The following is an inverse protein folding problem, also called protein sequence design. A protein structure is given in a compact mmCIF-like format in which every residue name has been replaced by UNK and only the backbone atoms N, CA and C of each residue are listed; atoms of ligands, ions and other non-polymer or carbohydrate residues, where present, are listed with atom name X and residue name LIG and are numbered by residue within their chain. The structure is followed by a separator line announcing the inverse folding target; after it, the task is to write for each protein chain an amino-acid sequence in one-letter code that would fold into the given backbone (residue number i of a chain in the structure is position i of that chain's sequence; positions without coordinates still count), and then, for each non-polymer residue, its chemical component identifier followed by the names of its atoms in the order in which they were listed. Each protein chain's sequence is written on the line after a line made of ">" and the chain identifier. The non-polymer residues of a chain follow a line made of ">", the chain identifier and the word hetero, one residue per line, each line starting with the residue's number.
data_IF_225668546578
#
_entry.id   IF_225668546578
#
_cell.length_a   1.000
_cell.length_b   1.000
_cell.length_c   1.000
_cell.angle_alpha   90.00
_cell.angle_beta   90.00
_cell.angle_gamma   90.00
#
_symmetry.space_group_name_H-M   'P 1'
#
loop_
_entity.id
_entity.type
_entity.pdbx_description
1 polymer ?
#
# COMPACT_ATOMS: atom_id res chain seq x y z
N UNK A 1 -8.86 -25.49 21.04
CA UNK A 1 -8.42 -26.46 22.16
C UNK A 1 -8.36 -28.20 21.57
N UNK A 2 -7.57 -28.71 21.99
CA UNK A 2 -7.54 -30.04 21.36
C UNK A 2 -6.29 -31.22 21.71
N UNK A 3 -7.36 -31.82 22.21
CA UNK A 3 -7.06 -32.95 23.07
C UNK A 3 -6.92 -34.15 23.04
N UNK A 4 -7.26 -34.37 21.35
CA UNK A 4 -7.58 -35.82 20.81
C UNK A 4 -6.26 -36.32 19.75
N UNK A 5 -5.41 -34.89 19.04
CA UNK A 5 -4.24 -35.11 18.15
C UNK A 5 -3.07 -35.61 18.87
N UNK A 6 -2.90 -35.01 20.35
CA UNK A 6 -1.80 -35.51 20.92
C UNK A 6 -2.13 -36.87 21.57
N UNK A 7 -3.00 -37.77 21.50
CA UNK A 7 -3.40 -38.58 22.03
C UNK A 7 -2.96 -39.51 20.30
N UNK A 8 -3.58 -39.59 19.17
CA UNK A 8 -3.69 -39.91 18.53
C UNK A 8 -2.41 -40.21 17.63
N UNK A 9 -1.66 -38.95 18.15
CA UNK A 9 0.21 -39.16 17.53
C UNK A 9 0.93 -39.64 18.85
N UNK A 10 0.55 -39.87 20.04
CA UNK A 10 1.10 -40.40 20.68
C UNK A 10 2.54 -39.67 21.44
N UNK A 11 1.76 -38.29 21.38
CA UNK A 11 2.85 -36.89 21.67
C UNK A 11 3.25 -37.09 23.30
N UNK A 12 4.35 -36.85 23.36
CA UNK A 12 4.68 -37.03 25.25
C UNK A 12 5.81 -35.76 25.25
N UNK A 13 5.63 -35.40 26.79
CA UNK A 13 6.77 -34.84 27.24
C UNK A 13 7.23 -34.63 28.78
N UNK A 14 8.42 -34.59 29.04
CA UNK A 14 8.79 -35.47 30.41
C UNK A 14 8.39 -34.14 31.61
N UNK A 15 7.45 -34.32 32.37
CA UNK A 15 7.00 -33.40 33.69
C UNK A 15 7.93 -33.07 34.68
N UNK A 16 7.57 -32.15 35.07
CA UNK A 16 8.36 -31.66 36.42
C UNK A 16 8.67 -32.82 37.51
N UNK A 17 7.83 -33.81 37.72
CA UNK A 17 7.70 -35.05 37.99
C UNK A 17 8.63 -36.05 37.84
N UNK A 18 9.05 -36.04 36.82
CA UNK A 18 9.97 -37.09 35.81
C UNK A 18 9.17 -37.84 35.46
N UNK A 19 7.45 -37.74 35.06
CA UNK A 19 6.94 -39.12 34.37
C UNK A 19 6.68 -38.45 32.97
N UNK A 20 6.09 -39.63 31.91
CA UNK A 20 5.90 -38.47 30.74
C UNK A 20 4.32 -38.63 30.61
N UNK A 21 3.94 -37.32 30.39
CA UNK A 21 2.85 -36.60 29.99
C UNK A 21 2.49 -35.91 28.44
N UNK A 22 1.34 -35.89 28.87
CA UNK A 22 0.60 -35.74 27.38
C UNK A 22 0.06 -34.33 26.87
N UNK A 23 0.88 -33.40 25.83
CA UNK A 23 0.55 -32.09 25.80
C UNK A 23 -0.83 -31.67 25.40
N UNK A 24 -1.16 -30.70 25.63
CA UNK A 24 -2.63 -30.19 25.27
C UNK A 24 -2.09 -29.19 23.80
N UNK A 25 -3.21 -29.64 22.64
CA UNK A 25 -3.04 -28.86 21.65
C UNK A 25 -3.62 -27.36 21.56
N UNK A 26 -3.20 -26.03 21.25
CA UNK A 26 -4.04 -25.18 20.80
C UNK A 26 -3.68 -24.56 19.36
N UNK A 27 -4.58 -25.14 18.51
CA UNK A 27 -4.93 -24.78 17.13
C UNK A 27 -5.42 -23.07 17.27
N UNK A 28 -4.34 -22.22 16.29
CA UNK A 28 -4.87 -20.82 16.17
C UNK A 28 -4.30 -20.33 14.67
N UNK A 29 -5.13 -19.46 13.90
CA UNK A 29 -4.97 -18.91 12.93
C UNK A 29 -5.47 -17.08 13.20
N UNK A 30 -4.65 -16.74 13.18
CA UNK A 30 -5.12 -15.01 13.40
C UNK A 30 -5.80 -14.82 12.03
N UNK A 31 -5.10 -15.06 11.12
CA UNK A 31 -6.36 -14.25 9.62
C UNK A 31 -7.24 -15.25 9.44
N UNK A 32 -6.91 -16.46 9.55
CA UNK A 32 -7.93 -17.84 9.09
C UNK A 32 -6.98 -17.84 7.96
N UNK A 33 -7.78 -17.52 6.91
CA UNK A 33 -7.01 -17.97 5.18
C UNK A 33 -6.42 -16.59 4.77
N UNK A 34 -5.96 -16.39 3.75
CA UNK A 34 -5.33 -15.25 3.25
C UNK A 34 -6.37 -14.92 2.84
N UNK A 35 -6.81 -15.75 1.54
CA UNK A 35 -8.15 -15.07 0.59
C UNK A 35 -9.03 -14.44 1.55
N UNK A 36 -9.76 -15.34 2.32
CA UNK A 36 -10.86 -14.92 3.41
C UNK A 36 -10.51 -13.50 4.15
N UNK A 37 -9.32 -13.27 4.50
CA UNK A 37 -9.05 -12.00 5.35
C UNK A 37 -8.66 -10.70 4.31
N UNK A 38 -8.19 -11.05 3.01
CA UNK A 38 -7.79 -10.32 1.61
C UNK A 38 -10.01 -9.68 1.44
N UNK A 39 -10.82 -10.33 1.03
CA UNK A 39 -11.99 -10.52 1.01
C UNK A 39 -12.86 -10.02 1.88
N UNK A 40 -12.69 -9.85 3.08
CA UNK A 40 -12.95 -9.04 4.35
C UNK A 40 -12.38 -7.66 4.08
N UNK A 41 -11.32 -7.41 4.03
CA UNK A 41 -10.42 -6.12 3.89
C UNK A 41 -11.01 -5.63 2.64
N UNK A 42 -11.33 -6.27 1.27
CA UNK A 42 -11.74 -5.38 -0.23
C UNK A 42 -13.32 -5.13 0.46
N UNK A 43 -14.07 -5.93 1.44
CA UNK A 43 -15.41 -5.75 1.81
C UNK A 43 -15.09 -4.09 2.55
N UNK A 44 -14.44 -4.02 3.95
CA UNK A 44 -14.63 -3.18 4.58
C UNK A 44 -13.88 -2.04 4.19
N UNK A 45 -12.87 -1.99 3.18
CA UNK A 45 -12.78 -0.62 2.88
C UNK A 45 -13.30 -0.42 1.36
N UNK A 46 -14.20 -0.95 0.96
CA UNK A 46 -15.06 -1.03 0.08
C UNK A 46 -13.79 -0.84 -1.41
N UNK A 47 -13.20 -1.04 -1.44
CA UNK A 47 -11.48 -1.37 -2.12
C UNK A 47 -10.72 -0.01 -1.93
N UNK A 48 -11.12 0.71 -1.18
CA UNK A 48 -10.09 2.33 -1.18
C UNK A 48 -8.97 1.73 0.06
N UNK A 49 -8.50 0.99 -0.21
CA UNK A 49 -7.42 0.34 0.61
C UNK A 49 -6.27 1.24 1.45
N UNK A 50 -5.84 1.20 2.54
CA UNK A 50 -5.34 2.22 2.94
C UNK A 50 -3.77 1.94 2.24
N UNK A 51 -2.77 3.44 2.53
CA UNK A 51 -1.50 3.48 1.85
C UNK A 51 -0.99 2.67 1.69
N UNK A 52 -0.99 1.62 2.81
CA UNK A 52 0.95 0.54 2.71
C UNK A 52 0.00 -0.30 2.28
N UNK A 53 -1.09 -1.06 1.77
CA UNK A 53 -1.89 -2.17 1.41
C UNK A 53 -2.27 -1.58 -0.16
N UNK A 54 -2.23 -0.61 -0.56
CA UNK A 54 -2.95 -0.46 -1.73
C UNK A 54 -1.45 -0.70 -2.93
N UNK A 55 -2.33 -1.69 -4.06
CA UNK A 55 -1.80 -2.35 -5.63
C UNK A 55 -0.35 -1.10 -5.93
N UNK A 56 -1.58 -0.24 -6.46
CA UNK A 56 -0.54 1.52 -6.27
C UNK A 56 -0.67 2.25 -5.64
N UNK A 57 0.08 3.06 -5.28
CA UNK A 57 -0.21 4.27 -4.50
C UNK A 57 0.40 5.24 -4.53
N UNK A 58 1.11 5.63 -5.92
CA UNK A 58 1.24 6.59 -6.75
C UNK A 58 1.13 6.71 -7.62
N UNK A 59 0.40 7.40 -8.58
CA UNK A 59 0.03 7.52 -10.11
C UNK A 59 0.76 8.54 -10.18
N UNK A 60 1.75 8.73 -11.55
CA UNK A 60 2.37 9.34 -11.83
C UNK A 60 2.08 10.27 -13.14
N UNK A 61 1.46 11.16 -13.41
CA UNK A 61 0.45 11.64 -14.65
C UNK A 61 1.61 13.13 -15.20
N UNK A 62 1.75 12.79 -16.27
CA UNK A 62 2.60 13.62 -17.31
C UNK A 62 1.36 14.23 -18.34
N UNK A 63 1.15 15.79 -18.28
CA UNK A 63 0.33 16.50 -19.10
C UNK A 63 0.36 15.85 -20.61
N UNK A 64 1.41 15.64 -21.00
CA UNK A 64 2.07 15.63 -22.28
C UNK A 64 3.56 14.90 -22.52
N UNK A 65 3.78 14.42 -23.53
CA UNK A 65 4.97 13.74 -23.62
C UNK A 65 6.38 14.82 -23.39
N UNK A 66 6.42 16.02 -23.61
CA UNK A 66 7.21 17.03 -22.97
C UNK A 66 7.46 16.79 -21.87
N UNK A 67 6.82 16.22 -20.58
CA UNK A 67 7.20 15.83 -19.32
C UNK A 67 7.34 14.24 -19.35
N UNK A 68 8.07 13.66 -19.94
CA UNK A 68 8.32 12.01 -19.78
C UNK A 68 9.49 12.25 -19.10
N UNK A 69 10.19 12.79 -19.70
CA UNK A 69 11.62 12.75 -19.09
C UNK A 69 11.70 12.86 -17.25
N UNK A 70 10.85 13.69 -16.98
CA UNK A 70 10.76 14.25 -15.48
C UNK A 70 9.68 13.53 -14.57
N UNK A 71 9.22 12.91 -15.60
CA UNK A 71 7.79 12.01 -14.84
C UNK A 71 8.61 10.42 -14.34
N UNK A 72 9.52 10.13 -15.32
CA UNK A 72 10.09 8.88 -15.56
C UNK A 72 11.44 8.81 -13.99
N UNK A 73 11.72 10.28 -14.20
CA UNK A 73 12.94 10.40 -12.80
C UNK A 73 12.11 10.37 -11.33
N UNK A 74 10.72 11.02 -11.68
CA UNK A 74 9.95 10.95 -10.18
C UNK A 74 9.68 9.78 -9.90
N UNK A 75 9.10 8.80 -10.82
CA UNK A 75 8.41 7.87 -10.71
C UNK A 75 9.98 6.73 -10.07
N UNK A 76 10.69 7.12 -10.98
CA UNK A 76 12.12 5.88 -10.64
C UNK A 76 12.73 6.76 -9.12
N UNK A 77 12.59 7.87 -8.27
CA UNK A 77 12.93 8.46 -7.35
C UNK A 77 12.22 7.45 -6.41
N UNK A 78 10.76 7.57 -6.48
CA UNK A 78 9.61 7.16 -5.84
C UNK A 78 10.05 5.61 -5.16
N UNK A 79 10.44 4.96 -6.67
CA UNK A 79 10.33 3.13 -6.54
C UNK A 79 12.01 3.20 -5.66
N UNK A 80 12.65 4.07 -5.88
CA UNK A 80 14.04 3.73 -4.78
C UNK A 80 13.81 3.94 -3.35
N UNK A 81 12.89 4.77 -3.09
CA UNK A 81 12.59 4.65 -1.66
C UNK A 81 11.56 4.04 -1.14
N UNK A 82 11.16 2.52 -2.06
CA UNK A 82 10.33 1.59 -1.38
C UNK A 82 8.70 1.86 -2.31
N UNK A 83 8.14 2.69 -2.53
CA UNK A 83 6.95 3.20 -2.97
C UNK A 83 6.49 1.90 -4.25
N UNK A 84 5.28 2.08 -4.40
CA UNK A 84 4.50 1.43 -5.04
C UNK A 84 4.30 2.51 -5.94
N UNK A 85 5.15 3.10 -7.13
CA UNK A 85 4.75 4.00 -7.91
C UNK A 85 4.60 3.60 -9.35
N UNK A 86 3.68 4.24 -10.45
CA UNK A 86 3.32 3.69 -11.80
C UNK A 86 3.32 5.50 -12.29
N UNK A 87 4.03 4.93 -13.57
CA UNK A 87 3.99 6.07 -14.35
C UNK A 87 2.65 5.62 -15.81
N UNK A 88 1.59 6.62 -16.02
CA UNK A 88 0.73 6.70 -17.11
C UNK A 88 1.14 7.74 -18.14
N UNK A 89 1.98 7.45 -18.75
CA UNK A 89 2.67 7.62 -19.93
C UNK A 89 1.99 7.91 -21.19
N UNK A 90 0.50 7.00 -21.28
CA UNK A 90 -0.54 7.58 -22.48
C UNK A 90 -0.89 8.63 -22.82
N UNK A 91 -0.81 9.17 -24.13
CA UNK A 91 -1.06 10.05 -25.11
C UNK A 91 -2.46 10.76 -24.50
N UNK A 92 -3.18 10.77 -23.39
CA UNK A 92 -4.44 11.20 -23.33
C UNK A 92 -4.62 12.45 -22.10
N UNK A 93 -6.11 12.41 -22.62
CA UNK A 93 -6.03 14.04 -21.62
C UNK A 93 -6.33 13.95 -20.08
N UNK A 94 -5.24 14.65 -19.35
CA UNK A 94 -5.55 14.68 -17.86
C UNK A 94 -6.39 14.39 -16.73
N UNK A 95 -7.41 14.82 -17.60
CA UNK A 95 -8.92 14.66 -16.83
C UNK A 95 -9.59 12.99 -17.01
N UNK A 96 -9.13 12.44 -17.85
CA UNK A 96 -9.41 10.92 -18.29
C UNK A 96 -8.01 10.25 -17.38
N UNK A 97 -6.90 10.60 -16.92
CA UNK A 97 -5.89 9.64 -16.62
C UNK A 97 -6.54 9.76 -15.04
N UNK A 98 -6.75 11.29 -14.53
CA UNK A 98 -7.41 11.17 -13.06
C UNK A 98 -8.43 10.46 -12.93
N UNK A 99 -9.38 10.27 -13.59
CA UNK A 99 -11.18 9.72 -13.44
C UNK A 99 -10.43 8.09 -13.50
N UNK A 100 -9.84 7.53 -14.09
CA UNK A 100 -9.06 5.92 -14.14
C UNK A 100 -8.21 6.01 -13.09
N UNK A 101 -7.40 7.18 -12.48
CA UNK A 101 -6.49 6.76 -11.36
C UNK A 101 -7.82 7.03 -9.75
N UNK A 102 -8.55 7.37 -10.09
CA UNK A 102 -9.69 7.76 -8.82
C UNK A 102 -10.59 6.51 -8.86
N UNK A 103 -10.92 5.93 -10.23
CA UNK A 103 -11.81 4.58 -10.31
C UNK A 103 -10.69 3.64 -9.53
N UNK A 104 -9.47 3.49 -10.43
CA UNK A 104 -8.63 2.62 -9.28
C UNK A 104 -8.57 2.75 -7.87
N UNK A 105 -9.21 3.52 -7.32
CA UNK A 105 -8.80 4.12 -5.77
C UNK A 105 -6.98 4.51 -5.53
N UNK A 106 -6.63 4.92 -6.43
CA UNK A 106 -4.83 5.06 -6.38
C UNK A 106 -4.95 5.84 -5.56
N UNK A 107 -4.26 5.65 -4.12
CA UNK A 107 -3.99 7.20 -2.66
C UNK A 107 -3.62 8.28 -3.54
N UNK A 108 -3.06 8.51 -4.12
CA UNK A 108 -2.16 9.83 -4.63
C UNK A 108 -1.63 9.69 -6.11
N UNK A 109 -2.18 11.46 -6.67
CA UNK A 109 -1.72 11.28 -8.57
C UNK A 109 -0.74 12.15 -8.26
N UNK A 110 0.38 12.10 -8.86
CA UNK A 110 1.11 13.50 -9.14
C UNK A 110 0.72 13.62 -10.63
N UNK A 111 0.30 15.04 -10.60
CA UNK A 111 -0.06 15.58 -11.78
C UNK A 111 1.32 16.58 -12.40
N UNK A 112 1.84 16.17 -13.57
CA UNK A 112 2.95 17.08 -14.29
C UNK A 112 3.03 17.82 -15.13
N UNK A 113 2.80 19.22 -15.19
CA UNK A 113 2.82 20.02 -16.15
C UNK A 113 4.12 20.83 -16.54
N UNK A 114 3.98 21.43 -17.67
CA UNK A 114 5.34 22.74 -17.61
C UNK A 114 5.25 22.86 -16.32
N UNK A 115 4.77 23.84 -15.89
CA UNK A 115 4.93 24.75 -14.29
C UNK A 115 5.43 24.08 -13.26
N UNK A 116 5.00 22.79 -13.33
CA UNK A 116 5.88 21.28 -12.20
C UNK A 116 6.92 20.89 -13.03
N UNK A 117 7.61 20.73 -13.77
CA UNK A 117 8.93 20.42 -14.98
C UNK A 117 9.72 22.13 -14.46
N UNK A 118 9.40 22.99 -14.70
CA UNK A 118 9.94 24.14 -14.25
C UNK A 118 10.52 24.68 -13.08
N UNK A 119 9.75 23.94 -12.02
CA UNK A 119 9.75 24.30 -10.48
C UNK A 119 10.51 23.37 -10.00
N UNK A 120 10.52 22.14 -10.85
CA UNK A 120 11.34 20.46 -9.79
C UNK A 120 10.04 20.05 -8.77
N UNK A 121 9.19 20.79 -9.21
CA UNK A 121 7.68 20.20 -8.27
C UNK A 121 6.66 19.91 -8.79
N UNK A 122 6.07 18.57 -8.08
CA UNK A 122 4.40 17.86 -8.49
C UNK A 122 3.32 18.21 -8.18
N UNK A 123 2.43 18.35 -9.15
CA UNK A 123 1.05 19.12 -8.22
C UNK A 123 0.75 17.70 -7.97
N UNK A 124 0.24 17.46 -5.88
CA UNK A 124 -0.25 16.27 -5.92
C UNK A 124 -1.86 15.99 -5.64
N UNK A 125 -2.40 15.41 -6.04
CA UNK A 125 -3.96 14.67 -5.52
C UNK A 125 -4.31 13.31 -4.85
N UNK A 126 -5.09 13.92 -3.70
CA UNK A 126 -5.41 12.61 -2.96
C UNK A 126 -6.29 11.89 -3.31
N UNK A 127 -6.85 10.82 -3.44
CA UNK A 127 -8.17 10.25 -3.87
C UNK A 127 -9.36 10.62 -2.98
N UNK A 128 -10.07 11.15 -3.02
CA UNK A 128 -11.33 10.77 -2.20
C UNK A 128 -10.81 13.09 -1.70
N UNK A 129 -10.06 13.26 -1.40
CA UNK A 129 -9.87 14.83 -0.49
C UNK A 129 -9.60 15.86 -1.79
N UNK A 130 -9.03 15.20 -3.19
CA UNK A 130 -9.03 16.23 -3.74
C UNK A 130 -7.52 17.00 -3.79
N UNK A 131 -7.13 18.11 -4.76
CA UNK A 131 -6.15 18.66 -4.79
C UNK A 131 -5.30 19.80 -3.24
N UNK A 132 -3.94 18.83 -3.24
CA UNK A 132 -3.65 18.97 -1.88
C UNK A 132 -2.08 20.30 -1.79
N UNK A 133 -1.98 20.89 -3.56
CA UNK A 133 -1.40 22.23 -3.88
C UNK A 133 -0.08 21.13 -4.16
N UNK A 134 1.35 21.93 -4.35
CA UNK A 134 2.69 21.57 -4.99
C UNK A 134 3.67 21.40 -3.78
N UNK A 135 3.86 19.86 -4.09
CA UNK A 135 5.29 19.61 -3.09
C UNK A 135 6.53 19.38 -4.16
N UNK A 136 7.44 19.92 -3.44
CA UNK A 136 9.14 19.13 -4.04
C UNK A 136 8.97 17.54 -3.66
N UNK A 137 9.83 16.81 -4.56
CA UNK A 137 9.68 15.28 -4.44
C UNK A 137 10.19 14.83 -3.30
N UNK A 138 10.67 15.34 -2.45
CA UNK A 138 11.39 14.97 -1.39
C UNK A 138 10.55 15.57 -0.04
N UNK A 139 10.10 16.53 0.08
CA UNK A 139 9.31 17.19 0.84
C UNK A 139 7.50 15.45 1.05
N UNK A 140 7.44 15.71 -0.32
CA UNK A 140 6.03 14.73 -0.62
C UNK A 140 6.79 13.05 0.10
N UNK A 141 8.15 12.47 -0.42
CA UNK A 141 8.42 11.14 0.19
C UNK A 141 8.54 11.52 1.31
N UNK A 142 8.84 12.30 2.50
CA UNK A 142 9.22 12.30 3.92
C UNK A 142 7.26 12.38 4.31
N UNK A 143 6.68 13.07 3.56
CA UNK A 143 5.42 13.24 4.29
C UNK A 143 5.10 11.94 3.87
N UNK A 144 5.00 10.87 2.67
CA UNK A 144 4.41 9.45 2.87
C UNK A 144 4.96 8.55 3.15
N UNK A 145 6.44 8.62 3.88
CA UNK A 145 6.81 7.83 4.62
C UNK A 145 6.58 7.60 6.61
N UNK A 146 5.94 9.00 6.35
CA UNK A 146 4.72 8.82 7.85
C UNK A 146 3.90 7.79 8.07
N UNK A 147 2.81 8.56 6.50
CA UNK A 147 1.51 7.46 6.31
C UNK A 147 1.95 6.13 5.48
N UNK A 148 3.13 5.65 5.24
CA UNK A 148 3.59 4.33 5.10
C UNK A 148 3.55 3.36 6.39
N UNK A 149 3.80 3.71 7.64
CA UNK A 149 3.85 2.97 8.55
C UNK A 149 2.85 2.87 9.52
N UNK A 150 2.37 1.78 9.34
CA UNK A 150 0.48 1.44 10.13
C UNK A 150 1.20 1.87 11.58
N UNK A 151 2.04 1.40 12.21
CA UNK A 151 2.17 1.27 13.46
C UNK A 151 1.88 3.10 14.26
N UNK A 152 2.15 4.01 13.08
CA UNK A 152 1.80 5.76 13.84
C UNK A 152 0.56 6.06 12.85
N UNK A 153 -0.46 5.01 12.21
CA UNK A 153 -1.94 5.97 11.85
C UNK A 153 -2.56 6.30 12.68
N UNK A 154 -2.51 5.71 14.11
CA UNK A 154 -3.45 5.92 15.30
C UNK A 154 -3.38 7.32 16.02
N UNK A 155 -3.68 8.44 15.16
CA UNK A 155 -3.26 10.00 15.76
C UNK A 155 -4.43 10.52 15.19
#
# INVERSE_FOLDING_TARGET
>A
LDFSMPERFELEYVGADGQRHRPVMIHRAIFGSIERFIAQIIEHHGGRFPFWLSPVQIAVLPLTDAQADYADAVTTRLKSMGFRAELDSRSEKIGYKIREAETGKIPYMLILGPKEVAAEKVAVRKHGDGDLGQFTVDELITKLHDEFNPVNSEK
#
